data_IF_429120819693
#
_entry.id   IF_429120819693
#
_cell.length_a   1.000
_cell.length_b   1.000
_cell.length_c   1.000
_cell.angle_alpha   90.00
_cell.angle_beta   90.00
_cell.angle_gamma   90.00
#
_symmetry.space_group_name_H-M   'P 1'
#
loop_
_entity.id
_entity.type
_entity.pdbx_description
1 polymer ?
#
# COMPACT_ATOMS: atom_id res chain seq x y z
N UNK A 1 24.71 -16.04 0.52
CA UNK A 1 24.30 -15.10 0.83
C UNK A 1 23.43 -14.46 -0.25
N UNK A 2 23.18 -15.48 -1.41
CA UNK A 2 22.17 -14.73 -3.04
C UNK A 2 21.17 -15.95 -3.11
N UNK A 3 20.45 -15.98 -2.31
CA UNK A 3 19.28 -17.26 -2.60
C UNK A 3 18.16 -16.14 -3.41
N UNK A 4 17.48 -16.84 -4.26
CA UNK A 4 16.68 -16.44 -5.13
C UNK A 4 15.56 -15.96 -4.19
N UNK A 5 15.12 -16.24 -3.22
CA UNK A 5 13.91 -15.55 -2.18
C UNK A 5 14.59 -14.57 -1.55
N UNK A 6 15.46 -13.99 -1.69
CA UNK A 6 16.54 -13.10 -0.88
C UNK A 6 15.71 -11.64 -1.11
N UNK A 7 14.82 -11.10 0.14
CA UNK A 7 14.08 -9.63 -0.38
C UNK A 7 15.19 -8.68 0.13
N UNK A 8 15.18 -7.67 -1.26
CA UNK A 8 16.51 -6.92 -1.56
C UNK A 8 15.98 -5.31 -1.45
N UNK A 9 14.56 -5.42 -1.51
CA UNK A 9 14.09 -3.85 -1.13
C UNK A 9 12.84 -3.94 -0.14
N UNK A 10 12.40 -3.13 0.38
CA UNK A 10 11.14 -2.83 0.80
C UNK A 10 10.17 -2.80 -0.16
N UNK A 11 9.00 -3.67 -0.21
CA UNK A 11 7.81 -3.90 -0.97
C UNK A 11 6.85 -3.49 -0.58
N UNK A 12 5.62 -3.02 -1.28
CA UNK A 12 4.55 -2.76 -0.98
C UNK A 12 3.39 -2.95 -1.96
N UNK A 13 2.24 -3.61 -1.72
CA UNK A 13 1.17 -3.76 -2.37
C UNK A 13 0.60 -2.80 -3.37
N UNK A 14 0.47 -2.99 -4.57
CA UNK A 14 0.75 -1.54 -6.13
C UNK A 14 -0.31 -1.22 -5.57
N UNK A 15 -1.69 -1.48 -5.34
CA UNK A 15 -2.79 -0.89 -4.86
C UNK A 15 -2.70 0.09 -3.77
N UNK A 16 -2.47 -0.43 -2.36
CA UNK A 16 -2.03 0.67 -1.25
C UNK A 16 -0.90 1.42 -1.58
N UNK A 17 -0.11 1.29 -2.39
CA UNK A 17 1.05 2.26 -2.70
C UNK A 17 0.31 3.37 -3.68
N UNK A 18 -0.80 3.37 -4.78
CA UNK A 18 -1.34 4.09 -5.93
C UNK A 18 -2.20 4.83 -4.02
N UNK A 19 -3.27 4.29 -3.58
CA UNK A 19 -4.13 4.89 -2.90
C UNK A 19 -3.46 5.72 -1.84
N UNK A 20 -1.91 5.25 -1.15
CA UNK A 20 -1.50 6.11 -0.38
C UNK A 20 -0.61 7.56 -1.14
N UNK A 21 0.11 7.21 -2.77
CA UNK A 21 0.40 8.11 -2.97
C UNK A 21 -0.64 9.36 -3.38
N UNK A 22 -1.92 9.03 -3.60
CA UNK A 22 -3.14 9.99 -3.78
C UNK A 22 -3.48 10.57 -2.45
N UNK A 23 -3.35 9.81 -1.16
CA UNK A 23 -3.75 10.47 -0.09
C UNK A 23 -2.59 11.84 0.33
N UNK A 24 -1.73 11.26 0.04
CA UNK A 24 -0.12 11.86 0.39
C UNK A 24 0.02 13.03 -0.28
N UNK A 25 -1.04 13.14 -1.75
CA UNK A 25 -1.02 14.75 -2.26
C UNK A 25 -1.95 15.33 -1.69
N UNK A 26 -3.41 14.90 -1.46
CA UNK A 26 -4.22 15.59 -0.46
C UNK A 26 -4.34 16.11 0.39
N UNK A 27 -3.25 15.18 1.51
CA UNK A 27 -3.09 15.51 3.21
C UNK A 27 -1.61 15.96 3.21
N UNK A 28 -1.61 16.75 3.91
CA UNK A 28 -0.11 17.06 4.54
C UNK A 28 0.29 16.57 5.43
N UNK A 29 -0.35 16.45 6.79
CA UNK A 29 -0.44 15.02 7.52
C UNK A 29 -0.28 13.71 6.93
N UNK A 30 1.23 12.76 7.47
CA UNK A 30 0.50 11.30 6.66
C UNK A 30 0.03 10.51 7.56
N UNK A 31 -0.81 10.89 8.90
CA UNK A 31 -1.54 10.21 9.99
C UNK A 31 -3.07 10.53 9.27
N UNK A 32 -3.37 12.01 9.18
CA UNK A 32 -4.66 12.20 7.90
C UNK A 32 -4.69 11.65 6.78
N UNK A 33 -3.75 11.31 6.31
CA UNK A 33 -3.52 10.46 4.94
C UNK A 33 -3.99 9.12 5.07
N UNK A 34 -3.64 8.73 6.18
CA UNK A 34 -3.47 7.53 6.32
C UNK A 34 -4.91 7.22 6.99
N UNK A 35 -5.53 7.46 7.76
CA UNK A 35 -6.90 7.44 8.08
C UNK A 35 -7.90 7.90 7.21
N UNK A 36 -7.83 8.77 5.86
CA UNK A 36 -8.62 8.40 4.90
C UNK A 36 -8.94 7.58 4.30
N UNK A 37 -7.79 6.65 4.61
CA UNK A 37 -7.87 5.37 3.65
C UNK A 37 -8.27 4.40 4.11
N UNK A 38 -8.32 4.15 5.57
CA UNK A 38 -8.42 3.32 6.49
C UNK A 38 -10.33 3.29 6.90
N UNK A 39 -10.71 4.57 7.29
CA UNK A 39 -11.98 4.95 7.29
C UNK A 39 -12.77 4.87 6.41
N UNK A 40 -12.17 5.09 5.25
CA UNK A 40 -12.84 4.53 3.69
C UNK A 40 -13.02 3.27 3.25
N UNK A 41 -14.50 2.70 3.55
CA UNK A 41 -15.11 0.97 3.25
C UNK A 41 -14.43 0.65 1.91
N UNK A 42 -14.87 1.72 0.83
CA UNK A 42 -14.72 1.58 -0.77
C UNK A 42 -12.95 1.37 -1.00
N UNK A 43 -12.10 2.18 -0.23
CA UNK A 43 -10.62 2.27 -0.67
C UNK A 43 -10.01 1.13 0.58
N UNK A 44 -10.93 0.52 1.35
CA UNK A 44 -10.36 -0.77 2.36
C UNK A 44 -10.53 -1.84 1.48
N UNK A 45 -12.20 -2.01 1.21
CA UNK A 45 -12.51 -2.95 -0.13
C UNK A 45 -11.39 -3.46 -1.09
N UNK A 46 -10.53 -2.55 -1.70
CA UNK A 46 -9.91 -2.36 -2.92
C UNK A 46 -8.25 -3.01 -2.52
N UNK A 47 -8.18 -3.06 -1.40
CA UNK A 47 -6.62 -3.58 -1.01
C UNK A 47 -6.08 -4.53 0.17
N UNK A 48 -7.49 -4.79 1.02
CA UNK A 48 -7.47 -5.87 1.73
C UNK A 48 -7.76 -7.25 1.28
N UNK A 49 -8.94 -7.73 0.03
CA UNK A 49 -9.00 -8.64 -0.83
C UNK A 49 -7.79 -9.21 -1.06
N UNK A 50 -6.80 -8.59 -2.00
CA UNK A 50 -5.77 -9.07 -2.58
C UNK A 50 -4.42 -9.22 -1.76
N UNK A 51 -4.76 -9.19 -0.74
CA UNK A 51 -3.90 -9.87 0.67
C UNK A 51 -3.30 -11.58 -0.22
N UNK A 52 -2.47 -11.68 -0.64
CA UNK A 52 -1.85 -13.38 -0.53
C UNK A 52 -2.09 -13.37 -2.44
N UNK A 53 -2.23 -12.20 -2.99
CA UNK A 53 -2.54 -12.29 -4.26
C UNK A 53 -1.16 -11.88 -5.53
N UNK A 54 -0.27 -11.72 -4.71
CA UNK A 54 1.01 -11.14 -5.30
C UNK A 54 0.90 -9.66 -5.18
N UNK A 55 1.29 -9.14 -6.77
CA UNK A 55 1.27 -7.62 -6.53
C UNK A 55 1.69 -6.70 -6.12
N UNK A 56 3.29 -7.30 -5.64
CA UNK A 56 4.16 -6.44 -4.85
C UNK A 56 4.90 -5.32 -5.96
N UNK A 57 5.02 -3.75 -5.39
CA UNK A 57 6.17 -3.29 -6.34
C UNK A 57 6.99 -2.77 -5.02
N UNK A 58 8.11 -1.97 -5.62
CA UNK A 58 9.23 -1.51 -5.32
C UNK A 58 8.96 -0.23 -4.87
#
# INVERSE_FOLDING_TARGET
MYSANRLKYPLMRKHLMKLWRAARMQFNDPVEAWASIVEDPKKTAEYKPRRGMGGFVR
#
